data_IF_579098899798
#
_entry.id   IF_579098899798
#
_cell.length_a   1.000
_cell.length_b   1.000
_cell.length_c   1.000
_cell.angle_alpha   90.00
_cell.angle_beta   90.00
_cell.angle_gamma   90.00
#
_symmetry.space_group_name_H-M   'P 1'
#
loop_
_entity.id
_entity.type
_entity.pdbx_description
1 polymer ?
2 polymer ?
3 polymer ?
4 polymer ?
5 polymer ?
6 non-polymer ?
7 water ?
#
loop_
_entity_poly.entity_id
_entity_poly.type
_entity_poly.pdbx_seq_one_letter_code
_entity_poly.pdbx_strand_id
2 'polydeoxyribonucleotide' '(DA)(DC)(DA)(DA)(DC)(DA)(DG)(DA)(DG)(DG)(DA)(DT)(DG)(DG)(DA)(DG)(DC)(DT)' ?
3 'polydeoxyribonucleotide' '(DG)(DC)(DC)(DT)(DT)(DG)(DC)(DT)(DG)(DG)(DG)(DA)(DC)(DA)(DT)(DC)(DT)(DT)' ?
4 'polydeoxyribonucleotide' '(DA)(DG)(DC)(DT)(DC)(DC)(DA)(DT)(DC)(DC)(DA)(DG)(DC)(DA)(DA)(DG)(DG)(DC)' ?
5 'polydeoxyribonucleotide' '(DA)(DA)(DG)(DA)(DT)(DG)(DT)(DC)(DC)(DC)(DT)(DC)(DT)(DG)(DT)(DT)(DG)(DT)' ?
#
# COMPACT_ATOMS: atom_id res chain seq x y z
N UNK A 2 26.68 -0.36 12.88
CA UNK A 2 26.70 0.12 14.26
C UNK A 2 25.30 0.12 14.86
N UNK A 3 25.22 0.27 16.18
CA UNK A 3 23.94 0.29 16.86
C UNK A 3 23.12 1.51 16.43
N UNK A 4 21.80 1.34 16.38
CA UNK A 4 20.91 2.39 15.92
C UNK A 4 20.61 3.34 17.08
N UNK A 5 20.99 4.61 16.93
CA UNK A 5 20.77 5.59 17.98
C UNK A 5 19.51 6.42 17.79
N UNK A 6 18.90 6.39 16.61
CA UNK A 6 17.70 7.15 16.35
C UNK A 6 16.45 6.41 16.82
N UNK A 7 15.31 6.92 16.35
CA UNK A 7 14.04 6.29 16.66
C UNK A 7 13.88 4.98 15.88
N UNK A 8 13.24 4.01 16.52
CA UNK A 8 12.85 2.76 15.88
C UNK A 8 11.35 2.58 16.04
N UNK A 9 10.70 2.06 15.00
CA UNK A 9 9.25 1.91 14.98
C UNK A 9 8.92 0.51 14.47
N UNK A 10 8.04 -0.18 15.20
CA UNK A 10 7.54 -1.49 14.78
C UNK A 10 6.07 -1.37 14.44
N UNK A 11 5.68 -2.07 13.36
CA UNK A 11 4.32 -1.98 12.83
C UNK A 11 3.79 -3.40 12.62
N UNK A 12 2.59 -3.67 13.14
CA UNK A 12 1.85 -4.87 12.80
C UNK A 12 0.82 -4.49 11.74
N UNK A 13 1.02 -4.87 10.47
CA UNK A 13 0.21 -4.29 9.39
C UNK A 13 -1.20 -4.84 9.26
N UNK A 14 -1.61 -5.81 10.09
CA UNK A 14 -2.95 -6.37 9.94
C UNK A 14 -4.01 -5.33 10.30
N UNK A 15 -5.26 -5.67 9.99
CA UNK A 15 -6.35 -4.72 10.19
C UNK A 15 -6.45 -4.27 11.64
N UNK A 16 -6.29 -5.19 12.59
CA UNK A 16 -6.29 -4.86 14.01
C UNK A 16 -4.87 -4.81 14.58
N UNK A 17 -3.89 -4.47 13.75
CA UNK A 17 -2.52 -4.34 14.20
C UNK A 17 -2.31 -3.07 15.00
N UNK A 18 -1.04 -2.72 15.15
CA UNK A 18 -0.67 -1.57 15.96
C UNK A 18 0.69 -1.06 15.51
N UNK A 19 1.10 0.07 16.10
CA UNK A 19 2.38 0.70 15.81
C UNK A 19 3.02 1.08 17.15
N UNK A 20 4.29 0.73 17.33
CA UNK A 20 5.03 1.05 18.54
C UNK A 20 6.16 2.02 18.21
N UNK A 21 6.33 3.02 19.06
CA UNK A 21 7.36 4.05 18.89
C UNK A 21 8.31 4.00 20.07
N UNK A 22 9.60 3.84 19.79
CA UNK A 22 10.63 3.71 20.82
C UNK A 22 11.62 4.87 20.66
N UNK A 23 11.29 6.00 21.28
CA UNK A 23 12.24 7.11 21.34
C UNK A 23 13.38 6.73 22.29
N UNK A 24 14.61 7.13 21.98
CA UNK A 24 15.74 6.76 22.83
C UNK A 24 15.64 7.42 24.21
N UNK A 25 15.68 6.60 25.25
CA UNK A 25 15.65 7.07 26.64
C UNK A 25 14.40 7.92 26.92
N UNK A 26 13.27 7.48 26.39
CA UNK A 26 12.00 8.17 26.56
C UNK A 26 10.91 7.13 26.76
N UNK A 27 9.77 7.53 27.32
CA UNK A 27 8.66 6.59 27.52
C UNK A 27 8.21 5.97 26.20
N UNK A 28 8.21 4.64 26.10
CA UNK A 28 7.76 4.00 24.87
C UNK A 28 6.25 4.10 24.70
N UNK A 29 5.83 4.25 23.45
CA UNK A 29 4.42 4.47 23.12
C UNK A 29 3.94 3.42 22.12
N UNK A 30 2.63 3.14 22.17
CA UNK A 30 1.98 2.28 21.18
C UNK A 30 0.66 2.94 20.78
N UNK A 31 0.17 2.53 19.61
CA UNK A 31 -1.07 3.06 19.07
C UNK A 31 -1.78 1.97 18.29
N UNK A 32 -3.07 1.76 18.59
CA UNK A 32 -3.88 0.88 17.77
C UNK A 32 -4.01 1.45 16.36
N UNK A 33 -3.86 0.59 15.37
CA UNK A 33 -3.91 1.03 13.98
C UNK A 33 -5.27 1.64 13.67
N UNK A 34 -5.32 2.88 13.20
CA UNK A 34 -6.61 3.49 12.86
C UNK A 34 -7.30 2.73 11.74
N UNK A 35 -8.57 2.41 11.96
CA UNK A 35 -9.35 1.64 11.00
C UNK A 35 -10.72 2.31 10.81
N UNK A 36 -11.42 1.87 9.78
CA UNK A 36 -12.77 2.36 9.51
C UNK A 36 -13.56 1.24 8.86
N UNK A 37 -14.88 1.35 8.95
CA UNK A 37 -15.78 0.31 8.46
C UNK A 37 -16.21 0.62 7.03
N UNK A 38 -15.85 -0.25 6.11
CA UNK A 38 -16.10 -0.06 4.68
C UNK A 38 -17.14 -1.06 4.23
N UNK A 39 -18.05 -0.62 3.35
CA UNK A 39 -19.01 -1.52 2.75
C UNK A 39 -18.36 -2.28 1.61
N UNK A 40 -18.50 -3.61 1.63
CA UNK A 40 -17.93 -4.44 0.59
C UNK A 40 -18.86 -5.62 0.32
N UNK A 41 -19.34 -5.74 -0.90
CA UNK A 41 -20.27 -6.81 -1.21
C UNK A 41 -21.59 -6.57 -0.50
N UNK A 42 -21.98 -7.53 0.34
CA UNK A 42 -23.22 -7.45 1.09
C UNK A 42 -23.02 -6.99 2.52
N UNK A 43 -21.78 -6.96 3.01
CA UNK A 43 -21.53 -6.64 4.39
C UNK A 43 -20.56 -5.49 4.62
N UNK A 44 -20.07 -5.39 5.86
CA UNK A 44 -19.16 -4.33 6.26
C UNK A 44 -17.97 -4.95 6.99
N UNK A 45 -16.78 -4.45 6.70
CA UNK A 45 -15.56 -4.95 7.34
C UNK A 45 -14.67 -3.77 7.69
N UNK A 46 -13.84 -3.95 8.70
CA UNK A 46 -12.87 -2.93 9.07
C UNK A 46 -11.65 -3.00 8.16
N UNK A 47 -11.14 -1.84 7.78
CA UNK A 47 -9.94 -1.74 6.97
C UNK A 47 -9.13 -0.56 7.47
N UNK A 48 -7.83 -0.59 7.17
CA UNK A 48 -6.92 0.44 7.66
C UNK A 48 -7.30 1.81 7.12
N UNK A 49 -7.33 2.80 8.02
CA UNK A 49 -7.65 4.17 7.67
C UNK A 49 -6.35 4.87 7.27
N UNK A 50 -6.08 4.91 5.96
CA UNK A 50 -4.84 5.50 5.47
C UNK A 50 -4.71 6.97 5.86
N UNK A 51 -5.82 7.71 5.80
CA UNK A 51 -5.75 9.13 6.09
C UNK A 51 -5.40 9.37 7.56
N UNK A 52 -6.01 8.61 8.48
CA UNK A 52 -5.69 8.74 9.89
C UNK A 52 -4.30 8.21 10.22
N UNK A 53 -3.76 7.29 9.42
CA UNK A 53 -2.42 6.77 9.68
C UNK A 53 -1.38 7.86 9.40
N UNK A 54 -1.53 8.56 8.27
CA UNK A 54 -0.57 9.62 7.95
C UNK A 54 -0.72 10.79 8.91
N UNK A 55 -1.90 10.95 9.50
CA UNK A 55 -2.06 11.98 10.53
C UNK A 55 -1.38 11.57 11.83
N UNK A 56 -1.35 10.28 12.14
CA UNK A 56 -0.66 9.82 13.32
C UNK A 56 0.85 9.92 13.15
N UNK A 57 1.37 9.51 12.00
CA UNK A 57 2.81 9.52 11.77
C UNK A 57 3.34 10.95 11.69
N UNK A 58 2.58 11.87 11.08
CA UNK A 58 3.01 13.25 11.01
C UNK A 58 2.95 13.94 12.37
N UNK A 59 2.14 13.43 13.30
CA UNK A 59 2.15 13.95 14.66
C UNK A 59 3.42 13.58 15.40
N UNK A 60 4.13 12.53 14.95
CA UNK A 60 5.41 12.20 15.55
C UNK A 60 6.48 13.22 15.22
N UNK A 61 6.42 13.80 14.02
CA UNK A 61 7.46 14.68 13.50
C UNK A 61 8.83 14.03 13.62
N UNK A 62 8.91 12.77 13.17
CA UNK A 62 10.12 11.99 13.30
C UNK A 62 11.20 12.48 12.33
N UNK A 63 12.47 12.25 12.65
CA UNK A 63 13.53 12.56 11.68
C UNK A 63 13.36 11.75 10.42
N UNK A 64 13.66 12.36 9.28
CA UNK A 64 13.54 11.67 8.01
C UNK A 64 14.53 10.52 7.96
N UNK A 65 14.11 9.41 7.35
CA UNK A 65 14.91 8.21 7.36
C UNK A 65 14.80 7.39 8.63
N UNK A 66 13.84 7.69 9.49
CA UNK A 66 13.65 6.91 10.71
C UNK A 66 13.32 5.46 10.36
N UNK A 67 14.10 4.54 10.93
CA UNK A 67 13.93 3.13 10.61
C UNK A 67 12.60 2.62 11.15
N UNK A 68 11.82 1.99 10.27
CA UNK A 68 10.54 1.39 10.63
C UNK A 68 10.58 -0.07 10.21
N UNK A 69 10.38 -0.97 11.18
CA UNK A 69 10.37 -2.40 10.93
C UNK A 69 8.93 -2.88 10.87
N UNK A 70 8.56 -3.50 9.75
CA UNK A 70 7.19 -3.91 9.49
C UNK A 70 7.15 -5.43 9.34
N UNK A 71 6.22 -6.06 10.05
CA UNK A 71 6.09 -7.51 9.98
C UNK A 71 5.58 -7.92 8.60
N UNK A 72 6.26 -8.89 7.99
CA UNK A 72 5.86 -9.36 6.68
C UNK A 72 4.53 -10.10 6.76
N UNK A 73 3.71 -9.94 5.72
CA UNK A 73 2.46 -10.69 5.58
C UNK A 73 2.75 -11.97 4.80
N UNK A 74 2.67 -13.11 5.49
CA UNK A 74 2.89 -14.42 4.86
C UNK A 74 1.75 -15.34 5.27
N UNK A 75 0.63 -15.29 4.56
CA UNK A 75 -0.53 -16.13 4.92
C UNK A 75 -0.28 -17.60 4.61
N UNK A 76 -1.21 -18.43 5.10
CA UNK A 76 -1.11 -19.87 4.84
C UNK A 76 -1.93 -20.23 3.60
N UNK A 77 -1.58 -21.32 2.92
CA UNK A 77 -2.41 -21.77 1.80
C UNK A 77 -3.83 -22.13 2.21
N UNK A 78 -4.03 -22.54 3.47
CA UNK A 78 -5.37 -22.88 3.94
C UNK A 78 -6.24 -21.65 4.13
N UNK A 79 -5.66 -20.46 4.24
CA UNK A 79 -6.46 -19.28 4.46
C UNK A 79 -7.20 -18.87 3.19
N UNK A 80 -8.35 -18.23 3.37
CA UNK A 80 -9.18 -17.87 2.24
C UNK A 80 -8.57 -16.78 1.39
N UNK A 81 -9.15 -16.61 0.19
CA UNK A 81 -8.69 -15.57 -0.73
C UNK A 81 -8.77 -14.19 -0.08
N UNK A 82 -9.83 -13.94 0.69
CA UNK A 82 -9.95 -12.66 1.36
C UNK A 82 -8.85 -12.46 2.39
N UNK A 83 -8.43 -13.53 3.06
CA UNK A 83 -7.30 -13.43 3.97
C UNK A 83 -6.02 -13.03 3.27
N UNK A 84 -5.77 -13.62 2.10
CA UNK A 84 -4.60 -13.24 1.32
C UNK A 84 -4.72 -11.81 0.81
N UNK A 85 -5.90 -11.44 0.29
CA UNK A 85 -6.07 -10.09 -0.24
C UNK A 85 -5.86 -9.05 0.86
N UNK A 86 -6.54 -9.21 2.00
CA UNK A 86 -6.37 -8.29 3.11
C UNK A 86 -4.94 -8.28 3.63
N UNK A 87 -4.26 -9.43 3.59
CA UNK A 87 -2.89 -9.47 4.06
C UNK A 87 -1.98 -8.57 3.25
N UNK A 88 -2.05 -8.68 1.92
CA UNK A 88 -1.24 -7.83 1.07
C UNK A 88 -1.67 -6.37 1.12
N UNK A 89 -2.96 -6.12 1.32
CA UNK A 89 -3.47 -4.74 1.34
C UNK A 89 -2.86 -3.95 2.50
N UNK A 90 -3.02 -4.45 3.73
CA UNK A 90 -2.45 -3.77 4.88
C UNK A 90 -0.94 -3.71 4.83
N UNK A 91 -0.30 -4.72 4.24
CA UNK A 91 1.15 -4.70 4.12
C UNK A 91 1.60 -3.67 3.08
N UNK A 92 0.89 -3.59 1.96
CA UNK A 92 1.24 -2.61 0.94
C UNK A 92 0.91 -1.18 1.35
N UNK A 93 -0.24 -0.99 2.00
CA UNK A 93 -0.61 0.36 2.43
C UNK A 93 0.40 0.92 3.43
N UNK A 94 0.79 0.11 4.42
CA UNK A 94 1.76 0.59 5.40
C UNK A 94 3.08 0.97 4.74
N UNK A 95 3.62 0.09 3.90
CA UNK A 95 4.86 0.38 3.19
C UNK A 95 4.70 1.64 2.34
N UNK A 96 3.57 1.77 1.67
CA UNK A 96 3.35 2.94 0.83
C UNK A 96 3.29 4.23 1.62
N UNK A 97 2.59 4.20 2.77
CA UNK A 97 2.52 5.38 3.62
C UNK A 97 3.89 5.74 4.17
N UNK A 98 4.61 4.74 4.69
CA UNK A 98 5.88 5.02 5.35
C UNK A 98 6.93 5.51 4.37
N UNK A 99 7.01 4.87 3.20
CA UNK A 99 7.98 5.31 2.18
C UNK A 99 7.65 6.72 1.70
N UNK A 100 6.37 6.98 1.42
CA UNK A 100 5.99 8.32 0.98
C UNK A 100 6.21 9.36 2.08
N UNK A 101 6.11 8.96 3.34
CA UNK A 101 6.33 9.88 4.46
C UNK A 101 7.80 10.10 4.77
N UNK A 102 8.71 9.47 4.04
CA UNK A 102 10.13 9.67 4.25
C UNK A 102 10.80 8.71 5.21
N UNK A 103 10.09 7.67 5.66
CA UNK A 103 10.68 6.71 6.57
C UNK A 103 11.49 5.67 5.81
N UNK A 104 12.38 4.99 6.54
CA UNK A 104 13.14 3.87 6.01
C UNK A 104 12.46 2.59 6.49
N UNK A 105 11.92 1.82 5.55
CA UNK A 105 11.09 0.66 5.86
C UNK A 105 11.94 -0.60 5.74
N UNK A 106 11.89 -1.43 6.78
CA UNK A 106 12.61 -2.70 6.79
C UNK A 106 11.62 -3.83 7.04
N UNK A 107 11.33 -4.65 6.04
CA UNK A 107 10.44 -5.79 6.29
C UNK A 107 11.16 -6.86 7.12
N UNK A 108 10.48 -7.35 8.15
CA UNK A 108 11.01 -8.36 9.05
C UNK A 108 10.05 -9.54 9.05
N UNK A 109 10.52 -10.76 8.79
CA UNK A 109 9.62 -11.93 8.89
C UNK A 109 9.05 -12.08 10.30
N UNK A 110 7.83 -12.59 10.38
CA UNK A 110 7.15 -12.75 11.66
C UNK A 110 7.92 -13.72 12.57
N UNK A 111 8.69 -14.64 11.99
CA UNK A 111 9.47 -15.57 12.80
C UNK A 111 10.71 -14.91 13.40
N UNK A 112 11.23 -13.86 12.75
CA UNK A 112 12.51 -13.29 13.16
C UNK A 112 12.42 -12.67 14.56
N UNK A 113 11.47 -11.77 14.77
CA UNK A 113 11.40 -11.08 16.05
C UNK A 113 10.90 -12.00 17.16
N UNK A 114 10.06 -12.98 16.84
CA UNK A 114 9.62 -13.92 17.86
C UNK A 114 10.75 -14.89 18.24
N UNK A 115 11.64 -15.21 17.30
CA UNK A 115 12.79 -16.06 17.61
C UNK A 115 13.80 -15.33 18.48
N UNK A 116 13.81 -13.99 18.42
CA UNK A 116 14.71 -13.21 19.25
C UNK A 116 14.40 -13.40 20.73
N UNK A 117 13.12 -13.49 21.07
CA UNK A 117 12.70 -13.61 22.46
C UNK A 117 12.13 -15.00 22.74
N UNK A 126 2.47 -17.01 20.76
CA UNK A 126 1.45 -15.98 20.52
C UNK A 126 0.64 -15.73 21.79
N UNK A 127 0.32 -16.80 22.50
CA UNK A 127 -0.47 -16.67 23.73
C UNK A 127 0.29 -15.90 24.80
N UNK A 128 1.61 -16.07 24.84
CA UNK A 128 2.46 -15.44 25.85
C UNK A 128 3.03 -14.11 25.38
N UNK A 129 2.79 -13.71 24.12
CA UNK A 129 3.48 -12.56 23.56
C UNK A 129 3.19 -11.27 24.32
N UNK A 130 1.96 -11.11 24.81
CA UNK A 130 1.62 -9.89 25.53
C UNK A 130 2.36 -9.78 26.85
N UNK A 131 2.50 -10.90 27.57
CA UNK A 131 3.22 -10.86 28.84
C UNK A 131 4.71 -10.66 28.62
N UNK A 132 5.25 -11.14 27.51
CA UNK A 132 6.65 -10.87 27.19
C UNK A 132 6.87 -9.40 26.93
N UNK A 133 5.93 -8.76 26.21
CA UNK A 133 6.03 -7.33 25.98
C UNK A 133 5.64 -6.54 27.22
N UNK A 134 4.77 -7.11 28.06
CA UNK A 134 4.35 -6.41 29.27
C UNK A 134 5.50 -6.25 30.24
N UNK A 135 6.31 -7.29 30.41
CA UNK A 135 7.46 -7.17 31.31
C UNK A 135 8.58 -6.36 30.66
N UNK A 136 8.73 -6.48 29.34
CA UNK A 136 9.76 -5.73 28.63
C UNK A 136 9.47 -4.23 28.69
N UNK A 137 8.19 -3.86 28.59
CA UNK A 137 7.76 -2.47 28.64
C UNK A 137 6.75 -2.33 29.78
N UNK A 138 7.21 -2.13 31.01
CA UNK A 138 6.29 -2.11 32.15
C UNK A 138 5.34 -0.93 32.14
N UNK A 139 5.71 0.19 31.51
CA UNK A 139 4.83 1.36 31.49
C UNK A 139 3.52 1.06 30.78
N UNK A 140 3.59 0.30 29.68
CA UNK A 140 2.43 -0.04 28.88
C UNK A 140 1.79 -1.36 29.30
N UNK A 141 2.11 -1.84 30.50
CA UNK A 141 1.55 -3.11 30.97
C UNK A 141 0.04 -3.02 31.17
N UNK A 142 -0.46 -1.83 31.51
CA UNK A 142 -1.90 -1.66 31.70
C UNK A 142 -2.67 -1.84 30.39
N UNK A 143 -2.02 -1.60 29.25
CA UNK A 143 -2.66 -1.76 27.96
C UNK A 143 -2.66 -3.20 27.48
N UNK A 144 -1.77 -4.04 28.02
CA UNK A 144 -1.65 -5.44 27.61
C UNK A 144 -2.36 -6.37 28.58
N UNK A 145 -3.57 -6.02 29.01
CA UNK A 145 -4.36 -6.86 29.90
C UNK A 145 -5.41 -7.68 29.16
N UNK A 146 -5.96 -7.15 28.07
CA UNK A 146 -6.95 -7.84 27.26
C UNK A 146 -6.23 -8.48 26.08
N UNK A 147 -6.43 -9.79 25.90
CA UNK A 147 -5.70 -10.54 24.87
C UNK A 147 -5.94 -10.00 23.47
N UNK A 148 -6.99 -9.19 23.26
CA UNK A 148 -7.17 -8.54 21.97
C UNK A 148 -6.10 -7.50 21.68
N UNK A 149 -5.24 -7.19 22.66
CA UNK A 149 -4.12 -6.29 22.47
C UNK A 149 -2.87 -7.01 21.99
N UNK A 150 -3.02 -8.20 21.40
CA UNK A 150 -1.86 -8.91 20.88
C UNK A 150 -1.20 -8.14 19.74
N UNK A 151 -1.97 -7.33 19.01
CA UNK A 151 -1.39 -6.48 18.00
C UNK A 151 -0.50 -5.39 18.58
N UNK A 152 -0.85 -4.88 19.76
CA UNK A 152 0.01 -3.92 20.44
C UNK A 152 1.34 -4.56 20.85
N UNK A 153 1.26 -5.74 21.48
CA UNK A 153 2.47 -6.44 21.87
C UNK A 153 3.32 -6.82 20.67
N UNK A 154 2.69 -7.10 19.53
CA UNK A 154 3.43 -7.39 18.31
C UNK A 154 4.28 -6.20 17.89
N UNK A 155 3.65 -5.02 17.78
CA UNK A 155 4.38 -3.82 17.38
C UNK A 155 5.52 -3.52 18.34
N UNK A 156 5.31 -3.78 19.64
CA UNK A 156 6.37 -3.57 20.61
C UNK A 156 7.54 -4.51 20.36
N UNK A 157 7.26 -5.81 20.25
CA UNK A 157 8.33 -6.79 20.06
C UNK A 157 9.00 -6.64 18.70
N UNK A 158 8.25 -6.20 17.69
CA UNK A 158 8.88 -5.90 16.41
C UNK A 158 9.80 -4.69 16.54
N UNK A 159 9.36 -3.67 17.27
CA UNK A 159 10.19 -2.48 17.47
C UNK A 159 11.38 -2.77 18.36
N UNK A 160 11.19 -3.55 19.42
CA UNK A 160 12.30 -3.95 20.27
C UNK A 160 13.32 -4.78 19.50
N UNK A 161 12.84 -5.62 18.58
CA UNK A 161 13.75 -6.37 17.71
C UNK A 161 14.51 -5.45 16.78
N UNK A 162 13.85 -4.37 16.31
CA UNK A 162 14.48 -3.50 15.34
C UNK A 162 15.65 -2.70 15.93
N UNK A 163 15.51 -2.26 17.18
CA UNK A 163 16.59 -1.49 17.79
C UNK A 163 17.83 -2.34 18.02
N UNK A 164 17.67 -3.66 18.16
CA UNK A 164 18.81 -4.54 18.29
C UNK A 164 19.51 -4.83 16.98
N UNK A 165 18.93 -4.45 15.85
CA UNK A 165 19.53 -4.67 14.54
C UNK A 165 20.40 -3.47 14.20
N UNK A 166 21.66 -3.74 13.86
CA UNK A 166 22.60 -2.69 13.53
C UNK A 166 22.23 -2.03 12.20
N UNK A 167 22.67 -0.79 12.02
CA UNK A 167 22.35 -0.04 10.81
C UNK A 167 23.62 0.60 10.25
N UNK A 168 23.45 1.44 9.22
CA UNK A 168 24.56 2.21 8.67
C UNK A 168 24.13 3.63 8.33
N UNK B 6 -7.72 21.13 -11.01
CA UNK B 6 -8.22 20.69 -12.30
C UNK B 6 -7.49 19.47 -12.85
N UNK B 7 -6.37 19.12 -12.22
CA UNK B 7 -5.60 17.97 -12.66
C UNK B 7 -6.36 16.67 -12.37
N UNK B 8 -6.18 15.69 -13.25
CA UNK B 8 -6.78 14.38 -13.10
C UNK B 8 -5.70 13.32 -13.29
N UNK B 9 -5.60 12.41 -12.33
CA UNK B 9 -4.61 11.34 -12.35
C UNK B 9 -5.33 10.00 -12.31
N UNK B 10 -4.98 9.11 -13.22
CA UNK B 10 -5.52 7.75 -13.25
C UNK B 10 -4.42 6.73 -13.05
N UNK B 11 -4.69 5.75 -12.20
CA UNK B 11 -3.68 4.76 -11.81
C UNK B 11 -4.25 3.36 -12.01
N UNK B 12 -3.52 2.52 -12.73
CA UNK B 12 -3.77 1.09 -12.76
C UNK B 12 -2.82 0.43 -11.78
N UNK B 13 -3.31 -0.09 -10.65
CA UNK B 13 -2.41 -0.44 -9.53
C UNK B 13 -1.74 -1.80 -9.65
N UNK B 14 -1.92 -2.54 -10.74
CA UNK B 14 -1.31 -3.86 -10.83
C UNK B 14 0.21 -3.72 -11.03
N UNK B 15 0.91 -4.85 -10.86
CA UNK B 15 2.36 -4.83 -10.86
C UNK B 15 2.94 -4.39 -12.20
N UNK B 16 2.15 -4.45 -13.28
CA UNK B 16 2.56 -3.95 -14.58
C UNK B 16 1.62 -2.84 -15.05
N UNK B 17 1.08 -2.08 -14.11
CA UNK B 17 0.14 -1.02 -14.41
C UNK B 17 0.84 0.24 -14.88
N UNK B 18 0.14 1.36 -14.74
CA UNK B 18 0.64 2.63 -15.22
C UNK B 18 -0.06 3.76 -14.49
N UNK B 19 0.42 4.98 -14.74
CA UNK B 19 -0.18 6.19 -14.19
C UNK B 19 -0.38 7.18 -15.33
N UNK B 20 -1.56 7.78 -15.39
CA UNK B 20 -1.88 8.78 -16.40
C UNK B 20 -2.11 10.13 -15.73
N UNK B 21 -1.62 11.19 -16.37
CA UNK B 21 -1.70 12.54 -15.83
C UNK B 21 -2.40 13.43 -16.85
N UNK B 22 -3.45 14.13 -16.41
CA UNK B 22 -4.27 14.97 -17.29
C UNK B 22 -4.30 16.39 -16.73
N UNK B 23 -3.26 17.15 -17.03
CA UNK B 23 -3.24 18.56 -16.68
C UNK B 23 -4.14 19.34 -17.64
N UNK B 24 -4.92 20.30 -17.13
CA UNK B 24 -5.81 21.07 -18.02
C UNK B 24 -5.00 21.95 -18.97
N UNK B 25 -5.48 22.01 -20.21
CA UNK B 25 -4.92 22.89 -21.23
C UNK B 25 -3.47 22.55 -21.57
N UNK B 26 -3.01 21.36 -21.20
CA UNK B 26 -1.66 20.89 -21.48
C UNK B 26 -1.73 19.46 -21.98
N UNK B 27 -0.77 19.03 -22.81
CA UNK B 27 -0.86 17.70 -23.43
C UNK B 27 -0.84 16.59 -22.38
N UNK B 28 -1.39 15.43 -22.71
CA UNK B 28 -1.49 14.35 -21.73
C UNK B 28 -0.16 13.64 -21.54
N UNK B 29 -0.10 12.83 -20.48
CA UNK B 29 1.09 12.06 -20.15
C UNK B 29 0.67 10.69 -19.63
N UNK B 30 1.62 9.76 -19.67
CA UNK B 30 1.42 8.42 -19.10
C UNK B 30 2.79 7.87 -18.75
N UNK B 31 2.83 7.07 -17.68
CA UNK B 31 4.08 6.51 -17.18
C UNK B 31 3.87 5.07 -16.74
N UNK B 32 4.79 4.19 -17.13
CA UNK B 32 4.79 2.84 -16.58
C UNK B 32 5.06 2.89 -15.09
N UNK B 33 4.43 1.99 -14.36
CA UNK B 33 4.66 1.93 -12.91
C UNK B 33 6.06 1.38 -12.65
N UNK B 34 6.91 2.11 -11.92
CA UNK B 34 8.25 1.58 -11.62
C UNK B 34 8.17 0.34 -10.75
N UNK B 35 9.08 -0.59 -10.98
CA UNK B 35 9.04 -1.89 -10.33
C UNK B 35 10.46 -2.29 -9.93
N UNK B 36 10.54 -3.44 -9.26
CA UNK B 36 11.83 -4.03 -8.90
C UNK B 36 11.64 -5.54 -8.78
N UNK B 37 12.74 -6.22 -8.43
CA UNK B 37 12.76 -7.67 -8.30
C UNK B 37 13.05 -8.02 -6.85
N UNK B 38 12.17 -8.80 -6.23
CA UNK B 38 12.32 -9.20 -4.84
C UNK B 38 12.23 -10.72 -4.77
N UNK B 39 13.10 -11.33 -3.96
CA UNK B 39 13.08 -12.78 -3.78
C UNK B 39 11.93 -13.16 -2.86
N UNK B 40 11.11 -14.10 -3.30
CA UNK B 40 9.98 -14.60 -2.52
C UNK B 40 10.10 -16.11 -2.47
N UNK B 41 10.47 -16.63 -1.31
CA UNK B 41 10.65 -18.07 -1.18
C UNK B 41 11.75 -18.55 -2.11
N UNK B 42 11.38 -19.40 -3.05
CA UNK B 42 12.28 -19.88 -4.10
C UNK B 42 11.88 -19.21 -5.39
N UNK B 43 12.63 -18.19 -5.80
CA UNK B 43 12.33 -17.43 -7.00
C UNK B 43 12.18 -15.95 -6.70
N UNK B 44 12.17 -15.18 -7.80
CA UNK B 44 12.05 -13.73 -7.73
C UNK B 44 10.64 -13.35 -8.19
N UNK B 45 10.17 -12.23 -7.64
CA UNK B 45 8.84 -11.72 -7.95
C UNK B 45 8.94 -10.25 -8.32
N UNK B 46 8.01 -9.80 -9.16
CA UNK B 46 7.98 -8.42 -9.64
C UNK B 46 6.98 -7.63 -8.79
N UNK B 47 7.47 -6.59 -8.12
CA UNK B 47 6.63 -5.78 -7.25
C UNK B 47 6.87 -4.30 -7.51
N UNK B 48 5.90 -3.49 -7.07
CA UNK B 48 5.98 -2.05 -7.27
C UNK B 48 7.09 -1.44 -6.43
N UNK B 49 7.85 -0.53 -7.04
CA UNK B 49 8.92 0.18 -6.38
C UNK B 49 8.34 1.43 -5.72
N UNK B 50 8.09 1.35 -4.41
CA UNK B 50 7.44 2.45 -3.70
C UNK B 50 8.29 3.71 -3.74
N UNK B 51 9.61 3.58 -3.57
CA UNK B 51 10.49 4.74 -3.61
C UNK B 51 10.40 5.46 -4.94
N UNK B 52 10.48 4.73 -6.04
CA UNK B 52 10.44 5.36 -7.36
C UNK B 52 9.07 5.94 -7.66
N UNK B 53 8.00 5.35 -7.10
CA UNK B 53 6.66 5.89 -7.30
C UNK B 53 6.55 7.26 -6.63
N UNK B 54 7.12 7.40 -5.44
CA UNK B 54 7.04 8.67 -4.71
C UNK B 54 7.78 9.76 -5.48
N UNK B 55 8.99 9.46 -5.97
CA UNK B 55 9.74 10.45 -6.72
C UNK B 55 9.07 10.79 -8.04
N UNK B 56 8.38 9.83 -8.66
CA UNK B 56 7.60 10.12 -9.85
C UNK B 56 6.42 11.03 -9.54
N UNK B 57 5.82 10.86 -8.36
CA UNK B 57 4.68 11.69 -7.99
C UNK B 57 5.11 13.11 -7.67
N UNK B 58 6.14 13.28 -6.85
CA UNK B 58 6.59 14.61 -6.48
C UNK B 58 7.19 15.36 -7.65
N UNK B 59 7.73 14.65 -8.65
CA UNK B 59 8.24 15.30 -9.85
C UNK B 59 7.13 15.96 -10.66
N UNK B 60 5.88 15.51 -10.50
CA UNK B 60 4.77 16.16 -11.19
C UNK B 60 4.58 17.58 -10.71
N UNK B 61 4.97 17.88 -9.47
CA UNK B 61 4.72 19.18 -8.84
C UNK B 61 3.23 19.53 -8.94
N UNK B 62 2.39 18.57 -8.55
CA UNK B 62 0.95 18.69 -8.69
C UNK B 62 0.36 19.57 -7.60
N UNK B 63 -0.76 20.24 -7.89
CA UNK B 63 -1.43 21.02 -6.84
C UNK B 63 -1.90 20.12 -5.71
N UNK B 64 -1.88 20.67 -4.50
CA UNK B 64 -2.24 19.89 -3.32
C UNK B 64 -3.72 19.52 -3.39
N UNK B 65 -4.04 18.28 -3.04
CA UNK B 65 -5.40 17.80 -3.10
C UNK B 65 -5.88 17.39 -4.47
N UNK B 66 -4.95 17.08 -5.39
CA UNK B 66 -5.34 16.66 -6.73
C UNK B 66 -6.03 15.30 -6.68
N UNK B 67 -7.16 15.18 -7.37
CA UNK B 67 -7.93 13.94 -7.36
C UNK B 67 -7.23 12.87 -8.17
N UNK B 68 -7.05 11.70 -7.57
CA UNK B 68 -6.44 10.55 -8.22
C UNK B 68 -7.44 9.42 -8.21
N UNK B 69 -7.85 8.97 -9.39
CA UNK B 69 -8.77 7.85 -9.54
C UNK B 69 -7.97 6.57 -9.69
N UNK B 70 -8.25 5.59 -8.83
CA UNK B 70 -7.50 4.33 -8.78
C UNK B 70 -8.46 3.19 -9.04
N UNK B 71 -8.05 2.25 -9.89
CA UNK B 71 -8.87 1.09 -10.20
C UNK B 71 -8.93 0.15 -9.01
N UNK B 72 -10.14 -0.23 -8.61
CA UNK B 72 -10.32 -1.13 -7.49
C UNK B 72 -9.85 -2.54 -7.82
N UNK B 73 -9.21 -3.19 -6.85
CA UNK B 73 -8.76 -4.56 -7.01
C UNK B 73 -9.90 -5.50 -6.62
N UNK B 74 -10.46 -6.19 -7.62
CA UNK B 74 -11.55 -7.15 -7.40
C UNK B 74 -11.26 -8.42 -8.19
N UNK B 75 -10.38 -9.28 -7.68
CA UNK B 75 -10.05 -10.51 -8.41
C UNK B 75 -11.20 -11.51 -8.34
N UNK B 76 -11.09 -12.56 -9.20
CA UNK B 76 -12.13 -13.57 -9.30
C UNK B 76 -11.88 -14.69 -8.29
N UNK B 77 -12.94 -15.39 -7.87
CA UNK B 77 -12.75 -16.53 -6.97
C UNK B 77 -11.87 -17.61 -7.57
N UNK B 78 -11.87 -17.77 -8.89
CA UNK B 78 -11.03 -18.78 -9.52
C UNK B 78 -9.54 -18.44 -9.46
N UNK B 79 -9.20 -17.19 -9.18
CA UNK B 79 -7.80 -16.77 -9.12
C UNK B 79 -7.13 -17.33 -7.87
N UNK B 80 -5.82 -17.57 -7.99
CA UNK B 80 -5.07 -18.12 -6.89
C UNK B 80 -4.93 -17.16 -5.72
N UNK B 81 -4.49 -17.72 -4.58
CA UNK B 81 -4.32 -16.91 -3.38
C UNK B 81 -3.29 -15.82 -3.59
N UNK B 82 -2.22 -16.12 -4.32
CA UNK B 82 -1.19 -15.13 -4.60
C UNK B 82 -1.74 -13.98 -5.43
N UNK B 83 -2.65 -14.28 -6.37
CA UNK B 83 -3.27 -13.21 -7.14
C UNK B 83 -4.07 -12.27 -6.28
N UNK B 84 -4.80 -12.82 -5.29
CA UNK B 84 -5.53 -11.97 -4.35
C UNK B 84 -4.58 -11.15 -3.50
N UNK B 85 -3.52 -11.77 -2.99
CA UNK B 85 -2.55 -11.05 -2.18
C UNK B 85 -1.93 -9.91 -2.96
N UNK B 86 -1.42 -10.21 -4.17
CA UNK B 86 -0.82 -9.18 -5.01
C UNK B 86 -1.82 -8.10 -5.40
N UNK B 87 -3.09 -8.49 -5.59
CA UNK B 87 -4.10 -7.51 -5.96
C UNK B 87 -4.29 -6.45 -4.88
N UNK B 88 -4.50 -6.90 -3.63
CA UNK B 88 -4.62 -5.96 -2.54
C UNK B 88 -3.33 -5.23 -2.23
N UNK B 89 -2.19 -5.87 -2.48
CA UNK B 89 -0.89 -5.24 -2.20
C UNK B 89 -0.69 -3.99 -3.05
N UNK B 90 -0.79 -4.13 -4.37
CA UNK B 90 -0.63 -2.98 -5.25
C UNK B 90 -1.69 -1.93 -5.02
N UNK B 91 -2.92 -2.37 -4.74
CA UNK B 91 -4.00 -1.43 -4.45
C UNK B 91 -3.71 -0.64 -3.19
N UNK B 92 -3.41 -1.33 -2.09
CA UNK B 92 -3.14 -0.65 -0.84
C UNK B 92 -1.90 0.23 -0.90
N UNK B 93 -0.85 -0.23 -1.58
CA UNK B 93 0.36 0.58 -1.68
C UNK B 93 0.08 1.89 -2.40
N UNK B 94 -0.63 1.83 -3.52
CA UNK B 94 -0.97 3.06 -4.23
C UNK B 94 -1.82 3.98 -3.38
N UNK B 95 -2.83 3.43 -2.70
CA UNK B 95 -3.65 4.23 -1.79
C UNK B 95 -2.76 4.87 -0.73
N UNK B 96 -1.87 4.08 -0.14
CA UNK B 96 -1.01 4.60 0.92
C UNK B 96 -0.07 5.67 0.43
N UNK B 97 0.55 5.45 -0.73
CA UNK B 97 1.45 6.45 -1.29
C UNK B 97 0.70 7.74 -1.62
N UNK B 98 -0.49 7.60 -2.21
CA UNK B 98 -1.23 8.78 -2.67
C UNK B 98 -1.80 9.58 -1.51
N UNK B 99 -2.36 8.90 -0.51
CA UNK B 99 -2.91 9.59 0.65
C UNK B 99 -1.80 10.29 1.43
N UNK B 100 -0.66 9.62 1.59
CA UNK B 100 0.45 10.24 2.31
C UNK B 100 1.05 11.39 1.54
N UNK B 101 0.91 11.39 0.21
CA UNK B 101 1.47 12.46 -0.61
C UNK B 101 0.52 13.63 -0.78
N UNK B 102 -0.62 13.64 -0.10
CA UNK B 102 -1.54 14.75 -0.15
C UNK B 102 -2.61 14.68 -1.22
N UNK B 103 -2.58 13.67 -2.08
CA UNK B 103 -3.60 13.53 -3.11
C UNK B 103 -4.92 13.06 -2.49
N UNK B 104 -6.02 13.39 -3.16
CA UNK B 104 -7.34 12.90 -2.80
C UNK B 104 -7.64 11.69 -3.67
N UNK B 105 -7.87 10.55 -3.04
CA UNK B 105 -8.00 9.28 -3.75
C UNK B 105 -9.46 8.90 -3.87
N UNK B 106 -9.87 8.45 -5.06
CA UNK B 106 -11.22 7.99 -5.29
C UNK B 106 -11.15 6.62 -5.98
N UNK B 107 -11.49 5.54 -5.28
CA UNK B 107 -11.51 4.23 -5.93
C UNK B 107 -12.58 4.17 -7.01
N UNK B 108 -12.32 3.33 -8.02
CA UNK B 108 -13.24 3.18 -9.14
C UNK B 108 -13.17 1.75 -9.65
N UNK B 109 -14.30 1.14 -9.98
CA UNK B 109 -14.28 -0.25 -10.47
C UNK B 109 -13.70 -0.34 -11.86
N UNK B 110 -13.33 -1.57 -12.24
CA UNK B 110 -12.77 -1.79 -13.57
C UNK B 110 -13.84 -1.72 -14.66
N UNK B 111 -15.09 -1.97 -14.30
CA UNK B 111 -16.20 -1.86 -15.24
C UNK B 111 -16.66 -0.42 -15.44
N UNK B 112 -16.06 0.53 -14.74
CA UNK B 112 -16.55 1.91 -14.76
C UNK B 112 -16.37 2.56 -16.12
N UNK B 113 -15.16 2.45 -16.70
CA UNK B 113 -14.92 3.17 -17.95
C UNK B 113 -15.60 2.49 -19.14
N UNK B 114 -16.17 1.29 -18.95
CA UNK B 114 -16.99 0.70 -19.99
C UNK B 114 -18.34 1.40 -20.12
N UNK B 115 -18.73 2.18 -19.11
CA UNK B 115 -19.99 2.92 -19.17
C UNK B 115 -19.94 4.01 -20.23
N UNK B 116 -18.95 4.89 -20.15
CA UNK B 116 -18.89 6.00 -21.10
C UNK B 116 -18.18 5.59 -22.39
N UNK B 117 -17.31 4.59 -22.33
CA UNK B 117 -16.63 4.03 -23.51
C UNK B 117 -17.18 2.61 -23.70
N UNK B 118 -18.10 2.46 -24.65
CA UNK B 118 -18.84 1.22 -24.80
C UNK B 118 -17.91 0.05 -25.11
N UNK B 119 -17.99 -0.99 -24.28
CA UNK B 119 -17.22 -2.21 -24.45
C UNK B 119 -17.94 -3.33 -23.71
N UNK B 120 -17.89 -4.53 -24.27
CA UNK B 120 -18.66 -5.66 -23.76
C UNK B 120 -17.77 -6.90 -23.68
N UNK B 121 -18.35 -7.97 -23.13
CA UNK B 121 -17.68 -9.27 -23.12
C UNK B 121 -17.44 -9.75 -24.56
N UNK B 122 -18.52 -9.88 -25.33
CA UNK B 122 -18.39 -10.03 -26.77
C UNK B 122 -17.61 -8.85 -27.33
N UNK B 123 -16.91 -9.08 -28.44
CA UNK B 123 -15.91 -8.13 -28.94
C UNK B 123 -14.90 -7.82 -27.85
N UNK B 124 -14.29 -8.88 -27.31
CA UNK B 124 -13.41 -8.75 -26.16
C UNK B 124 -12.22 -7.85 -26.50
N UNK B 125 -11.71 -7.17 -25.46
CA UNK B 125 -10.67 -6.16 -25.63
C UNK B 125 -9.30 -6.83 -25.76
N UNK B 126 -9.12 -7.55 -26.87
CA UNK B 126 -7.79 -8.02 -27.22
C UNK B 126 -6.86 -6.85 -27.49
N UNK B 127 -7.38 -5.84 -28.20
CA UNK B 127 -6.71 -4.55 -28.36
C UNK B 127 -7.70 -3.40 -28.37
N UNK B 128 -8.96 -3.63 -27.98
CA UNK B 128 -9.96 -2.57 -28.00
C UNK B 128 -9.60 -1.47 -27.00
N UNK B 129 -9.21 -1.86 -25.78
CA UNK B 129 -8.83 -0.87 -24.77
C UNK B 129 -7.55 -0.14 -25.17
N UNK B 130 -6.61 -0.84 -25.79
CA UNK B 130 -5.32 -0.23 -26.11
C UNK B 130 -5.45 0.82 -27.20
N UNK B 131 -6.43 0.69 -28.08
CA UNK B 131 -6.59 1.61 -29.20
C UNK B 131 -7.84 2.47 -29.10
N UNK B 132 -8.71 2.24 -28.13
CA UNK B 132 -9.66 3.29 -27.79
C UNK B 132 -8.97 4.38 -26.98
N UNK B 133 -7.96 4.00 -26.18
CA UNK B 133 -7.18 5.00 -25.47
C UNK B 133 -6.25 5.75 -26.43
N UNK B 134 -5.73 5.06 -27.45
CA UNK B 134 -4.95 5.74 -28.48
C UNK B 134 -5.81 6.71 -29.27
N UNK B 135 -7.11 6.45 -29.36
CA UNK B 135 -8.01 7.37 -30.04
C UNK B 135 -8.26 8.62 -29.21
N UNK B 136 -8.56 8.46 -27.92
CA UNK B 136 -8.78 9.60 -27.06
C UNK B 136 -7.50 10.41 -26.83
N UNK B 137 -6.33 9.81 -27.00
CA UNK B 137 -5.05 10.48 -26.78
C UNK B 137 -4.15 10.22 -27.97
N UNK B 138 -4.29 11.01 -29.04
CA UNK B 138 -3.42 10.81 -30.21
C UNK B 138 -1.96 11.08 -29.93
N UNK B 139 -1.66 11.91 -28.94
CA UNK B 139 -0.27 12.18 -28.59
C UNK B 139 0.44 10.92 -28.12
N UNK B 140 -0.27 10.02 -27.47
CA UNK B 140 0.30 8.80 -26.92
C UNK B 140 0.04 7.58 -27.80
N UNK B 141 -0.19 7.79 -29.09
CA UNK B 141 -0.47 6.68 -30.00
C UNK B 141 0.75 5.79 -30.18
N UNK B 142 1.95 6.38 -30.14
CA UNK B 142 3.19 5.61 -30.28
C UNK B 142 3.44 4.70 -29.09
N UNK B 143 2.88 4.99 -27.92
CA UNK B 143 3.16 4.24 -26.71
C UNK B 143 2.24 3.04 -26.53
N UNK B 144 1.32 2.78 -27.46
CA UNK B 144 0.30 1.77 -27.28
C UNK B 144 0.29 0.75 -28.42
N UNK B 145 1.35 0.70 -29.23
CA UNK B 145 1.37 -0.19 -30.38
C UNK B 145 1.50 -1.65 -29.95
N UNK B 146 2.44 -1.94 -29.04
CA UNK B 146 2.64 -3.30 -28.60
C UNK B 146 1.49 -3.76 -27.70
N UNK B 147 1.35 -5.09 -27.58
CA UNK B 147 0.33 -5.66 -26.73
C UNK B 147 0.63 -5.49 -25.25
N UNK B 148 1.89 -5.23 -24.91
CA UNK B 148 2.30 -5.03 -23.52
C UNK B 148 1.84 -3.69 -22.96
N UNK B 149 1.31 -2.80 -23.79
CA UNK B 149 0.79 -1.52 -23.34
C UNK B 149 -0.61 -1.63 -22.74
N UNK B 150 -0.96 -2.81 -22.20
CA UNK B 150 -2.26 -2.99 -21.57
C UNK B 150 -2.45 -2.01 -20.42
N UNK B 151 -1.44 -1.88 -19.56
CA UNK B 151 -1.56 -1.02 -18.41
C UNK B 151 -1.62 0.45 -18.76
N UNK B 152 -0.83 0.86 -19.76
CA UNK B 152 -0.81 2.27 -20.14
C UNK B 152 -2.18 2.74 -20.62
N UNK B 153 -2.85 1.92 -21.43
CA UNK B 153 -4.19 2.27 -21.90
C UNK B 153 -5.19 2.27 -20.75
N UNK B 154 -5.05 1.33 -19.81
CA UNK B 154 -5.97 1.25 -18.69
C UNK B 154 -5.93 2.53 -17.85
N UNK B 155 -4.72 2.96 -17.46
CA UNK B 155 -4.60 4.18 -16.66
C UNK B 155 -5.12 5.40 -17.40
N UNK B 156 -4.96 5.42 -18.73
CA UNK B 156 -5.48 6.54 -19.51
C UNK B 156 -7.00 6.58 -19.49
N UNK B 157 -7.64 5.41 -19.60
CA UNK B 157 -9.09 5.36 -19.54
C UNK B 157 -9.63 5.68 -18.16
N UNK B 158 -8.89 5.29 -17.10
CA UNK B 158 -9.31 5.60 -15.74
C UNK B 158 -9.30 7.11 -15.52
N UNK B 159 -8.23 7.77 -15.96
CA UNK B 159 -8.15 9.22 -15.81
C UNK B 159 -9.22 9.91 -16.66
N UNK B 160 -9.47 9.41 -17.86
CA UNK B 160 -10.50 10.01 -18.70
C UNK B 160 -11.88 9.86 -18.08
N UNK B 161 -12.12 8.71 -17.41
CA UNK B 161 -13.40 8.53 -16.72
C UNK B 161 -13.57 9.54 -15.59
N UNK B 162 -12.49 9.80 -14.84
CA UNK B 162 -12.58 10.77 -13.76
C UNK B 162 -12.68 12.20 -14.25
N UNK B 163 -12.07 12.50 -15.40
CA UNK B 163 -12.15 13.84 -15.97
C UNK B 163 -13.59 14.19 -16.33
N UNK B 164 -14.27 13.29 -17.04
CA UNK B 164 -15.66 13.51 -17.41
C UNK B 164 -16.63 13.24 -16.27
X LIG G 1 -11.72 -8.18 -0.96
X LIG G 1 -12.71 -9.22 -1.19
X LIG G 1 -10.89 -8.55 0.18
X LIG G 1 -10.88 -8.04 -2.15
X LIG G 1 -12.39 -6.91 -0.69
X LIG H 1 3.26 -13.79 -0.90
X LIG H 1 4.38 -12.84 -0.83
X LIG H 1 2.92 -14.25 0.44
X LIG H 1 3.64 -14.92 -1.73
X LIG H 1 2.11 -13.14 -1.51
#
# INVERSE_FOLDING_TARGET
AHMNAGWVIGVAPDTSGALALLKPNQPPQVFDSPHLKVLVGKGVRKRLDAKAIVQLLKSFEAPIGTTVYVAQSTPYPQDGKQGWWSGGFGYGMWIGILVASGFSVIPVPSSAWKSEFQLTKERSNKDYSRQVASQLFPSLSSLLKRKKAHGRAAALLIAAYGKGIKINS
AHMNAGWVIGVAPDTSGALALLKPNQPPQVFDSPHLKVLVGKGVRKRLDAKAIVQLLKSFEAPIGTTVYVAQSTPYPQDGKQGWWSGGFGYGMWIGILVASGFSVIPVPSSAWKSEFQLTKERSNKDYSRQVASQLFPSLSSLLKRKKAHGRAAALLIAAYGKGIKINS
SO4 S O1 O2 O3 O4
SO4 S O1 O2 O3 O4
#
